data_IF_156637156700
#
_entry.id   IF_156637156700
#
_cell.length_a   1.000
_cell.length_b   1.000
_cell.length_c   1.000
_cell.angle_alpha   90.00
_cell.angle_beta   90.00
_cell.angle_gamma   90.00
#
_symmetry.space_group_name_H-M   'P 1'
#
loop_
_entity.id
_entity.type
_entity.pdbx_description
1 polymer ?
#
# COMPACT_ATOMS: atom_id res chain seq x y z
N UNK A 1 11.55 -44.08 4.80
CA UNK A 1 10.59 -43.67 3.62
C UNK A 1 10.28 -42.22 4.41
N UNK A 2 10.45 -41.50 5.29
CA UNK A 2 10.15 -40.47 5.77
C UNK A 2 10.51 -38.80 5.39
N UNK A 3 11.49 -38.82 4.49
CA UNK A 3 12.15 -37.49 4.06
C UNK A 3 11.29 -37.41 3.11
N UNK A 4 10.83 -38.14 1.85
CA UNK A 4 10.23 -37.98 0.67
C UNK A 4 8.96 -37.39 1.08
N UNK A 5 8.04 -37.66 2.08
CA UNK A 5 6.51 -37.19 2.70
C UNK A 5 6.38 -35.60 2.94
N UNK A 6 7.89 -35.69 3.85
CA UNK A 6 7.98 -33.96 4.36
C UNK A 6 8.44 -33.07 3.29
N UNK A 7 9.22 -33.59 2.68
CA UNK A 7 9.19 -32.51 0.90
C UNK A 7 8.27 -32.13 0.06
N UNK A 8 7.55 -33.42 -0.15
CA UNK A 8 6.40 -33.30 -0.51
C UNK A 8 5.07 -32.50 -0.16
N UNK A 9 4.69 -32.65 1.65
CA UNK A 9 3.86 -31.41 2.14
C UNK A 9 4.75 -30.36 2.21
N UNK A 10 5.97 -29.65 2.06
CA UNK A 10 6.70 -28.56 2.18
C UNK A 10 5.82 -28.42 1.03
N UNK A 11 6.69 -28.72 -0.47
CA UNK A 11 5.81 -28.12 -1.75
C UNK A 11 4.43 -27.89 -1.60
N UNK A 12 3.33 -28.75 -1.56
CA UNK A 12 2.43 -28.39 -1.20
C UNK A 12 1.83 -27.48 -0.47
N UNK A 13 2.29 -26.98 0.74
CA UNK A 13 2.01 -26.02 1.84
C UNK A 13 2.33 -24.61 0.95
N UNK A 14 3.77 -24.45 0.32
CA UNK A 14 4.11 -23.64 -0.62
C UNK A 14 2.83 -23.06 -1.69
N UNK A 15 2.79 -24.23 -2.32
CA UNK A 15 1.70 -24.42 -3.36
C UNK A 15 0.77 -23.65 -2.99
N UNK A 16 0.16 -24.11 -1.75
CA UNK A 16 -0.97 -23.42 -1.01
C UNK A 16 -0.83 -22.52 -0.62
N UNK A 17 0.18 -21.70 -0.33
CA UNK A 17 0.43 -20.41 0.69
C UNK A 17 0.51 -19.16 -1.09
N UNK A 18 1.30 -19.77 -1.51
CA UNK A 18 1.21 -19.53 -3.12
C UNK A 18 -0.15 -18.86 -4.02
N UNK A 19 -0.98 -20.28 -3.81
CA UNK A 19 -2.77 -19.36 -4.41
C UNK A 19 -3.47 -18.85 -3.41
N UNK A 20 -3.31 -18.61 -1.92
CA UNK A 20 -3.67 -18.15 -1.10
C UNK A 20 -3.08 -16.52 -1.34
N UNK A 21 -1.86 -16.41 -1.20
CA UNK A 21 -0.91 -15.40 -1.81
C UNK A 21 -2.07 -14.40 -3.10
N UNK A 22 -1.86 -14.81 -3.98
CA UNK A 22 -2.70 -14.33 -4.80
C UNK A 22 -4.07 -14.30 -4.96
N UNK A 23 -5.07 -14.90 -3.80
CA UNK A 23 -6.09 -14.86 -3.83
C UNK A 23 -6.06 -13.36 -3.08
N UNK A 24 -5.39 -13.28 -2.06
CA UNK A 24 -5.05 -11.98 -1.09
C UNK A 24 -5.10 -10.41 -1.68
N UNK A 25 -3.61 -10.81 -2.71
CA UNK A 25 -3.71 -9.96 -3.75
C UNK A 25 -4.75 -9.17 -4.27
N UNK A 26 -5.87 -10.01 -4.82
CA UNK A 26 -6.68 -9.94 -5.51
C UNK A 26 -7.20 -9.36 -5.02
N UNK A 27 -8.13 -9.47 -4.00
CA UNK A 27 -8.76 -9.06 -2.87
C UNK A 27 -8.55 -7.76 -2.43
N UNK A 28 -7.17 -7.14 -2.14
CA UNK A 28 -6.67 -5.98 -1.80
C UNK A 28 -6.68 -5.23 -2.64
N UNK A 29 -6.55 -5.96 -4.27
CA UNK A 29 -7.18 -4.91 -5.64
C UNK A 29 -7.72 -4.41 -4.86
N UNK A 30 -9.11 -5.50 -5.38
CA UNK A 30 -10.95 -4.77 -4.43
C UNK A 30 -10.65 -3.55 -4.09
N UNK A 31 -10.17 -3.72 -2.66
CA UNK A 31 -10.67 -2.44 -1.53
C UNK A 31 -9.56 -1.46 -1.89
N UNK A 32 -8.26 -1.39 -2.55
CA UNK A 32 -7.91 -0.62 -3.26
C UNK A 32 -7.82 0.28 -4.05
N UNK A 33 -8.65 -0.54 -5.11
CA UNK A 33 -8.88 0.23 -6.10
C UNK A 33 -10.30 0.64 -6.47
N UNK A 34 -11.29 0.07 -5.06
CA UNK A 34 -12.85 0.55 -4.62
C UNK A 34 -13.35 2.51 -5.29
N UNK A 35 -14.00 2.33 -6.15
CA UNK A 35 -14.32 3.72 -6.68
C UNK A 35 -15.36 4.07 -5.79
N UNK A 36 -16.49 3.13 -5.10
CA UNK A 36 -17.52 4.06 -4.10
C UNK A 36 -17.29 3.37 -3.30
N UNK A 37 -18.25 3.73 -1.64
CA UNK A 37 -18.50 3.64 -0.56
C UNK A 37 -19.14 2.14 -1.07
N UNK A 38 -19.74 1.66 -1.94
CA UNK A 38 -20.46 0.09 -2.18
C UNK A 38 -19.33 -0.76 -2.40
N UNK A 39 -18.55 -0.17 -3.66
CA UNK A 39 -17.63 -0.94 -4.04
C UNK A 39 -17.02 -1.38 -2.84
N UNK A 40 -16.37 -0.66 -1.80
CA UNK A 40 -15.45 -0.96 -1.03
C UNK A 40 -15.83 -2.02 0.03
N UNK A 41 -17.35 -1.60 0.70
CA UNK A 41 -18.07 -2.13 1.45
C UNK A 41 -18.34 -3.83 1.02
N UNK A 42 -18.47 -3.68 -0.14
CA UNK A 42 -18.70 -5.20 -1.01
C UNK A 42 -17.22 -5.92 -0.76
N UNK A 43 -16.65 -5.52 -1.34
CA UNK A 43 -15.06 -5.84 -1.48
C UNK A 43 -14.53 -6.20 0.26
N UNK A 44 -14.93 -5.45 1.07
CA UNK A 44 -14.50 -5.94 2.45
C UNK A 44 -15.31 -6.89 3.21
N UNK A 45 -16.54 -6.97 2.84
CA UNK A 45 -17.62 -7.99 3.28
C UNK A 45 -17.17 -9.15 3.01
N UNK A 46 -16.63 -9.75 1.68
CA UNK A 46 -15.92 -10.71 0.95
C UNK A 46 -14.82 -11.02 1.36
N UNK A 47 -14.24 -9.78 1.66
CA UNK A 47 -13.00 -10.89 2.24
C UNK A 47 -12.81 -11.10 4.12
N UNK A 48 -13.51 -10.10 4.57
CA UNK A 48 -13.85 -10.95 5.80
C UNK A 48 -14.31 -12.23 5.85
N UNK A 49 -15.72 -13.04 4.93
CA UNK A 49 -16.16 -14.40 4.51
C UNK A 49 -15.29 -15.20 4.71
N UNK A 50 -14.17 -14.55 3.18
CA UNK A 50 -13.28 -15.76 3.28
C UNK A 50 -11.57 -15.65 4.09
N UNK A 51 -11.60 -14.62 5.05
CA UNK A 51 -11.13 -14.91 6.39
C UNK A 51 -11.94 -15.73 7.66
N UNK A 52 -12.64 -16.54 7.07
CA UNK A 52 -13.63 -17.50 7.78
C UNK A 52 -14.97 -16.75 8.71
N UNK A 53 -15.13 -15.77 8.43
CA UNK A 53 -16.32 -14.92 9.06
C UNK A 53 -16.30 -14.63 10.35
N UNK A 54 -14.71 -15.02 11.11
CA UNK A 54 -14.35 -14.74 12.74
C UNK A 54 -13.41 -13.68 12.71
N UNK A 55 -14.05 -12.61 13.35
CA UNK A 55 -13.92 -11.15 13.50
C UNK A 55 -12.56 -11.34 14.96
N UNK A 56 -12.74 -12.08 15.19
CA UNK A 56 -11.54 -12.72 16.17
C UNK A 56 -9.98 -13.22 15.72
N UNK A 57 -10.30 -13.38 14.31
CA UNK A 57 -9.25 -13.91 13.54
C UNK A 57 -7.76 -12.56 13.78
N UNK A 58 -6.76 -13.08 14.18
CA UNK A 58 -5.82 -12.73 14.24
C UNK A 58 -5.78 -11.42 13.04
N UNK A 59 -5.14 -11.97 11.56
CA UNK A 59 -5.15 -11.30 10.40
C UNK A 59 -6.70 -10.59 10.15
N UNK A 60 -7.96 -10.69 10.76
CA UNK A 60 -9.18 -9.56 10.44
C UNK A 60 -9.09 -8.70 11.33
N UNK A 61 -8.68 -9.10 12.39
CA UNK A 61 -8.27 -7.59 13.48
C UNK A 61 -7.54 -6.60 13.57
N UNK A 62 -6.31 -7.54 12.47
CA UNK A 62 -5.09 -6.38 12.30
C UNK A 62 -5.15 -6.18 11.11
N UNK A 63 -6.37 -6.37 10.13
CA UNK A 63 -6.42 -5.28 8.82
C UNK A 63 -8.01 -4.48 9.36
N UNK A 64 -8.49 -4.54 10.66
CA UNK A 64 -9.36 -3.66 11.11
C UNK A 64 -9.08 -2.54 11.33
N UNK A 65 -7.68 -2.78 12.42
CA UNK A 65 -7.26 -2.19 13.44
C UNK A 65 -6.58 -0.65 12.58
N UNK A 66 -5.57 -1.68 11.47
CA UNK A 66 -5.15 -0.68 11.36
C UNK A 66 -4.78 -0.17 9.61
N UNK A 67 -5.50 -0.97 8.77
CA UNK A 67 -6.02 -0.82 7.36
C UNK A 67 -7.32 -0.49 6.82
N UNK A 68 -7.97 -0.81 7.65
CA UNK A 68 -9.44 -0.50 7.50
C UNK A 68 -10.16 0.82 8.27
N UNK A 69 -9.33 1.56 9.64
CA UNK A 69 -9.18 2.28 9.80
C UNK A 69 -8.43 3.51 9.31
N UNK A 70 -7.79 3.11 8.33
CA UNK A 70 -6.92 4.37 8.07
C UNK A 70 -7.15 3.98 6.03
N UNK A 71 -8.20 3.78 5.67
CA UNK A 71 -8.98 3.65 4.10
C UNK A 71 -8.65 5.50 3.86
N UNK A 72 -9.09 6.88 4.12
CA UNK A 72 -8.38 7.74 3.46
C UNK A 72 -6.91 7.87 2.99
N UNK A 73 -6.29 7.23 3.10
CA UNK A 73 -5.15 7.29 3.16
C UNK A 73 -4.70 6.41 1.88
N UNK A 74 -5.37 5.02 1.69
CA UNK A 74 -5.29 4.20 0.43
C UNK A 74 -6.44 3.98 -0.17
N UNK A 75 -7.80 3.95 0.03
CA UNK A 75 -8.54 3.51 -1.22
C UNK A 75 -9.03 4.77 -2.00
N UNK A 76 -9.18 4.38 -3.34
CA UNK A 76 -9.16 5.29 -4.82
C UNK A 76 -10.04 5.98 -4.23
N UNK A 77 -11.45 5.79 -4.07
CA UNK A 77 -12.63 7.06 -4.12
C UNK A 77 -12.24 7.77 -2.82
N UNK A 78 -11.91 7.66 -2.07
CA UNK A 78 -11.53 8.75 -0.53
C UNK A 78 -10.37 9.35 -0.96
N UNK A 79 -9.29 8.77 -1.61
CA UNK A 79 -7.91 9.59 -2.04
C UNK A 79 -7.87 10.63 -3.07
N UNK A 80 -9.21 11.09 -3.38
CA UNK A 80 -9.76 11.33 -4.93
C UNK A 80 -8.64 13.21 -4.32
N UNK A 81 -8.77 13.66 -3.58
CA UNK A 81 -8.14 14.77 -2.90
C UNK A 81 -6.84 14.84 -2.43
N UNK A 82 -6.29 13.63 -2.12
CA UNK A 82 -4.78 13.70 -1.56
C UNK A 82 -3.87 13.91 -2.84
N UNK A 83 -3.09 14.92 -3.00
CA UNK A 83 -2.26 15.10 -4.08
C UNK A 83 -1.08 13.83 -3.87
N UNK A 84 -0.81 13.23 -4.52
CA UNK A 84 -0.40 11.92 -4.46
C UNK A 84 1.56 11.84 -4.84
N UNK A 85 1.78 13.36 -5.42
CA UNK A 85 2.99 13.83 -5.39
C UNK A 85 3.69 13.22 -6.87
N UNK A 86 2.98 12.88 -7.42
CA UNK A 86 3.07 11.69 -8.92
C UNK A 86 3.47 10.40 -8.18
N UNK A 87 3.54 9.91 -7.38
CA UNK A 87 3.72 9.04 -6.61
C UNK A 87 2.47 7.71 -6.66
N UNK A 88 2.64 7.27 -8.13
CA UNK A 88 1.58 6.62 -8.46
C UNK A 88 1.72 5.43 -8.95
N UNK A 89 3.48 4.67 -9.20
CA UNK A 89 4.12 3.81 -9.69
C UNK A 89 4.68 2.95 -8.26
N UNK A 90 4.52 1.60 -8.52
CA UNK A 90 5.74 1.01 -7.52
C UNK A 90 7.20 1.32 -7.82
N UNK A 91 8.10 1.62 -9.68
CA UNK A 91 8.78 1.84 -10.01
C UNK A 91 9.27 3.27 -9.78
N UNK A 92 8.25 4.28 -9.83
CA UNK A 92 9.18 5.63 -9.41
C UNK A 92 9.50 5.88 -7.76
N UNK A 93 8.54 5.40 -6.57
CA UNK A 93 8.70 4.86 -5.10
C UNK A 93 9.93 4.40 -4.88
N UNK A 94 10.33 3.25 -5.59
CA UNK A 94 11.42 2.46 -5.57
C UNK A 94 13.26 2.91 -6.31
N UNK A 95 12.27 4.25 -7.24
CA UNK A 95 13.87 4.88 -7.64
C UNK A 95 13.82 6.31 -6.87
N UNK A 96 12.44 6.75 -5.92
CA UNK A 96 12.78 8.06 -5.04
C UNK A 96 13.37 6.99 -3.88
N UNK A 97 13.33 5.60 -3.32
CA UNK A 97 14.07 5.57 -2.21
C UNK A 97 15.26 4.86 -2.71
N UNK A 98 16.19 4.33 -4.02
CA UNK A 98 17.41 4.06 -4.00
C UNK A 98 18.25 5.45 -3.92
N UNK A 99 17.35 6.80 -4.45
CA UNK A 99 18.40 8.06 -4.40
C UNK A 99 18.12 7.99 -3.08
N UNK A 100 17.53 8.40 -2.27
CA UNK A 100 17.15 8.43 -0.45
C UNK A 100 18.40 7.57 0.36
N UNK A 101 18.18 6.11 -0.40
CA UNK A 101 19.72 5.39 0.03
C UNK A 101 21.04 5.70 -0.14
N UNK A 102 21.23 6.33 -1.16
CA UNK A 102 22.58 6.80 -1.82
C UNK A 102 22.88 7.87 -1.16
N UNK A 103 21.76 8.80 -0.09
CA UNK A 103 22.06 10.08 0.82
C UNK A 103 22.15 9.62 1.93
N UNK A 104 21.57 8.40 2.40
CA UNK A 104 21.63 7.92 3.93
C UNK A 104 22.60 6.79 3.77
N UNK A 105 23.88 7.48 4.56
CA UNK A 105 24.74 6.14 5.23
C UNK A 105 24.06 5.32 5.88
N UNK A 106 24.78 4.23 6.73
CA UNK A 106 24.29 3.26 7.54
C UNK A 106 24.58 3.96 8.78
N UNK A 107 25.28 4.84 8.75
CA UNK A 107 26.23 5.61 10.27
C UNK A 107 25.47 6.45 10.52
N UNK A 108 24.11 7.11 9.95
CA UNK A 108 23.46 7.91 10.40
C UNK A 108 22.70 7.87 11.27
N UNK A 109 22.28 8.13 12.63
CA UNK A 109 21.90 8.27 13.76
C UNK A 109 19.83 8.05 13.02
N UNK A 110 19.19 7.64 14.14
CA UNK A 110 17.80 7.41 13.41
C UNK A 110 17.09 9.01 13.41
N UNK A 111 17.30 10.06 14.61
CA UNK A 111 16.96 11.23 14.57
C UNK A 111 17.62 12.00 13.04
N UNK A 112 18.72 12.07 12.70
CA UNK A 112 18.99 12.80 11.77
C UNK A 112 18.56 11.94 9.82
N UNK A 113 18.05 10.69 9.99
CA UNK A 113 17.36 10.09 9.26
C UNK A 113 16.14 10.64 9.24
N UNK A 114 15.28 10.62 10.01
CA UNK A 114 13.91 11.07 10.15
C UNK A 114 13.68 12.51 10.07
N UNK A 115 14.70 13.32 10.59
CA UNK A 115 14.49 14.62 10.27
C UNK A 115 14.90 14.84 8.81
N UNK A 116 15.80 14.37 7.92
CA UNK A 116 16.01 14.41 6.53
C UNK A 116 14.62 14.23 6.09
N UNK A 117 13.91 12.48 6.14
CA UNK A 117 13.14 12.38 5.65
C UNK A 117 11.87 13.13 5.50
N UNK A 118 11.58 14.07 6.64
CA UNK A 118 10.86 15.12 6.46
C UNK A 118 10.85 16.11 5.75
N UNK A 119 11.85 16.70 5.75
CA UNK A 119 12.54 17.54 5.31
C UNK A 119 12.52 17.83 3.52
N UNK A 120 13.24 16.39 2.75
CA UNK A 120 12.84 15.95 1.57
C UNK A 120 11.03 15.92 1.27
N UNK A 121 10.62 15.40 2.23
CA UNK A 121 9.00 15.71 1.88
C UNK A 121 8.21 16.63 1.90
N UNK A 122 8.54 17.71 2.79
CA UNK A 122 7.84 18.97 2.89
C UNK A 122 8.79 19.81 1.36
N UNK A 123 10.07 19.62 1.45
CA UNK A 123 10.29 19.81 -0.37
C UNK A 123 9.43 19.64 -1.25
N UNK A 124 9.11 18.26 -1.44
CA UNK A 124 8.45 17.71 -2.42
C UNK A 124 7.42 18.33 -2.20
N UNK A 125 6.10 18.66 -1.21
CA UNK A 125 4.77 19.39 -1.20
C UNK A 125 4.80 20.74 -1.57
N UNK A 126 6.02 21.26 -0.72
CA UNK A 126 6.06 23.09 -1.21
C UNK A 126 6.24 22.72 -3.12
N UNK A 127 7.16 21.94 -3.91
CA UNK A 127 7.26 22.22 -4.85
C UNK A 127 5.99 21.83 -6.20
N UNK A 128 4.93 21.24 -5.25
CA UNK A 128 3.68 20.51 -5.74
C UNK A 128 2.93 21.37 -5.71
N UNK A 129 3.01 22.05 -4.97
CA UNK A 129 1.82 23.40 -4.41
C UNK A 129 1.95 24.39 -5.37
N UNK A 130 3.73 25.22 -5.50
CA UNK A 130 4.11 25.76 -6.68
C UNK A 130 3.75 25.59 -7.97
N UNK A 131 3.55 24.33 -8.10
CA UNK A 131 3.17 23.97 -9.75
C UNK A 131 1.84 23.94 -9.97
N UNK A 132 1.09 23.43 -8.91
CA UNK A 132 -0.46 23.58 -9.21
C UNK A 132 -1.21 24.75 -8.88
N UNK A 133 -0.04 25.84 -8.28
CA UNK A 133 -0.71 27.11 -8.23
C UNK A 133 0.05 28.55 -9.08
N UNK A 134 0.71 27.69 -10.47
CA UNK A 134 1.26 27.84 -11.49
C UNK A 134 0.62 28.63 -12.76
N UNK A 135 -0.13 29.30 -12.82
CA UNK A 135 -1.27 29.94 -14.01
C UNK A 135 0.02 29.76 -15.24
N UNK A 136 -1.40 28.83 -15.75
CA UNK A 136 -0.89 27.61 -16.95
C UNK A 136 -0.34 26.53 -17.24
N UNK A 137 -0.89 26.22 -15.60
CA UNK A 137 -0.31 24.78 -15.42
C UNK A 137 -1.46 24.05 -15.83
N UNK A 138 -1.02 23.21 -17.59
CA UNK A 138 -2.65 22.58 -17.78
C UNK A 138 -3.05 20.93 -16.82
N UNK A 139 -3.98 21.16 -16.03
CA UNK A 139 -4.07 20.45 -15.60
C UNK A 139 -4.48 18.71 -16.79
N UNK A 140 -3.75 18.08 -16.55
CA UNK A 140 -3.81 17.08 -17.55
C UNK A 140 -4.58 15.92 -17.12
N UNK A 141 -5.18 16.24 -15.60
CA UNK A 141 -5.63 15.24 -15.12
C UNK A 141 -7.66 15.72 -14.79
N UNK A 142 -8.51 16.23 -15.27
CA UNK A 142 -9.53 16.03 -15.11
C UNK A 142 -10.30 15.12 -15.98
N UNK A 143 -10.87 13.80 -15.65
CA UNK A 143 -11.75 13.33 -16.34
C UNK A 143 -12.85 13.61 -17.72
#
# INVERSE_FOLDING_TARGET
MSVARSHLAQKQAARLASSVKKQVKAMMGLLVYARSKVEYDEARSTMKERLGGDEGHPLCQTFLDNWDNSQEEWVSYLRGNVPHLTNNTNNRIESKWGKIKDVIKGTCSIDVLVTTLITLQEYAEDQYIAEYHRVGGTDRRRP
#
